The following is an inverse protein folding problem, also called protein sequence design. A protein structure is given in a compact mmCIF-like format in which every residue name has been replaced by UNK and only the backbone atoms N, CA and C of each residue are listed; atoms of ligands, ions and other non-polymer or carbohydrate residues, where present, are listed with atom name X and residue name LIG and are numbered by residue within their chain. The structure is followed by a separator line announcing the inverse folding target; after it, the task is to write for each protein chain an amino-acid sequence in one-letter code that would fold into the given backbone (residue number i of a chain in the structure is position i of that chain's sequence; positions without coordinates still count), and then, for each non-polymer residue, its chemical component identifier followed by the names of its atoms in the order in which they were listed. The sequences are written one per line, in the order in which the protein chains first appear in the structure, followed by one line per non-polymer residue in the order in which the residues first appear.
data_IF_627904925729
#
_entry.id   IF_627904925729
#
_cell.length_a   1.000
_cell.length_b   1.000
_cell.length_c   1.000
_cell.angle_alpha   90.00
_cell.angle_beta   90.00
_cell.angle_gamma   90.00
#
_symmetry.space_group_name_H-M   'P 1'
#
loop_
_entity.id
_entity.type
_entity.pdbx_description
1 polymer ?
#
# COMPACT_ATOMS: atom_id res chain seq x y z
N UNK A 1 -6.43 32.95 0.82
CA UNK A 1 -7.98 32.67 0.49
C UNK A 1 -7.91 31.10 0.37
N UNK A 2 -7.75 30.46 1.53
CA UNK A 2 -8.12 29.11 1.72
C UNK A 2 -9.52 28.91 0.57
N UNK A 3 -9.59 28.21 -0.20
CA UNK A 3 -10.63 28.01 -1.36
C UNK A 3 -11.43 27.00 -0.85
N UNK A 4 -12.48 27.27 0.55
CA UNK A 4 -13.08 25.94 1.12
C UNK A 4 -14.11 25.51 -0.08
N UNK A 5 -13.30 24.55 -0.96
CA UNK A 5 -13.85 23.41 -2.18
C UNK A 5 -14.68 21.92 -0.81
N UNK A 6 -15.91 22.28 -0.52
CA UNK A 6 -16.55 21.59 -0.26
C UNK A 6 -16.62 20.19 -0.83
N UNK A 7 -16.26 19.22 -1.05
CA UNK A 7 -15.92 18.13 -2.08
C UNK A 7 -17.55 17.47 -2.16
N UNK A 8 -17.64 17.45 -3.00
CA UNK A 8 -19.71 17.13 -3.17
C UNK A 8 -19.51 15.07 -2.69
N UNK A 9 -20.42 14.51 -2.02
CA UNK A 9 -20.28 13.29 -2.05
C UNK A 9 -19.81 12.50 -3.23
N UNK A 10 -20.14 12.66 -4.17
CA UNK A 10 -19.84 11.66 -5.35
C UNK A 10 -17.95 12.03 -5.69
N UNK A 11 -17.61 13.10 -5.24
CA UNK A 11 -15.93 13.36 -5.37
C UNK A 11 -15.47 12.88 -4.20
N UNK A 12 -15.71 12.45 -2.82
CA UNK A 12 -15.72 11.72 -2.00
C UNK A 12 -15.33 10.44 -2.15
N UNK A 13 -16.95 9.80 -2.61
CA UNK A 13 -16.56 8.30 -3.72
C UNK A 13 -15.48 8.20 -4.89
N UNK A 14 -15.36 8.90 -5.61
CA UNK A 14 -14.47 8.58 -6.43
C UNK A 14 -13.38 8.70 -5.91
N UNK A 15 -12.45 9.46 -4.95
CA UNK A 15 -11.54 9.78 -4.66
C UNK A 15 -11.09 8.46 -3.57
N UNK A 16 -12.27 7.92 -2.83
CA UNK A 16 -12.47 6.84 -1.56
C UNK A 16 -11.67 5.71 -2.40
N UNK A 17 -12.17 5.45 -3.89
CA UNK A 17 -12.32 4.35 -4.37
C UNK A 17 -10.94 4.00 -5.38
N UNK A 18 -10.56 5.35 -5.79
CA UNK A 18 -8.95 5.61 -6.08
C UNK A 18 -8.13 5.67 -4.96
N UNK A 19 -8.35 5.60 -3.83
CA UNK A 19 -6.99 5.32 -2.43
C UNK A 19 -7.10 4.02 -2.23
N UNK A 20 -8.28 3.00 -2.29
CA UNK A 20 -8.43 2.14 -1.68
C UNK A 20 -7.96 1.22 -2.94
N UNK A 21 -8.97 0.96 -4.21
CA UNK A 21 -8.07 0.66 -5.49
C UNK A 21 -6.52 0.49 -5.55
N UNK A 22 -6.31 1.98 -5.35
CA UNK A 22 -5.06 1.76 -5.71
C UNK A 22 -4.16 1.09 -4.12
N UNK A 23 -4.67 1.26 -3.07
CA UNK A 23 -3.54 0.65 -1.75
C UNK A 23 -3.98 -0.95 -1.95
N UNK A 24 -5.14 -1.41 -2.65
CA UNK A 24 -5.24 -2.76 -2.78
C UNK A 24 -3.88 -3.55 -3.53
N UNK A 25 -4.18 -2.78 -4.71
CA UNK A 25 -3.12 -2.81 -5.85
C UNK A 25 -1.45 -3.01 -5.08
N UNK A 26 -1.09 -2.08 -4.85
CA UNK A 26 -0.13 -1.60 -4.06
C UNK A 26 0.40 -2.91 -3.40
N UNK A 27 -0.79 -3.20 -1.80
CA UNK A 27 -0.33 -4.47 -0.99
C UNK A 27 -0.21 -5.31 -1.88
N UNK A 28 -0.35 -5.92 -2.81
CA UNK A 28 -0.49 -7.30 -3.97
C UNK A 28 1.15 -6.95 -4.41
N UNK A 29 1.02 -5.87 -4.58
CA UNK A 29 3.21 -5.70 -5.54
C UNK A 29 3.70 -5.62 -4.58
N UNK A 30 3.46 -5.48 -3.36
CA UNK A 30 4.50 -5.41 -2.19
C UNK A 30 4.87 -6.82 -1.43
N UNK A 31 3.63 -7.80 -1.67
CA UNK A 31 3.80 -8.96 -1.16
C UNK A 31 4.22 -9.94 -2.41
N UNK A 32 4.37 -9.22 -3.81
CA UNK A 32 5.42 -10.36 -4.80
C UNK A 32 6.58 -10.06 -4.60
N UNK A 33 6.72 -8.47 -4.38
CA UNK A 33 8.45 -8.21 -4.53
C UNK A 33 9.27 -8.58 -3.20
N UNK A 34 8.23 -9.02 -2.12
CA UNK A 34 8.73 -9.46 -0.52
C UNK A 34 9.29 -10.56 -0.78
N UNK A 35 8.34 -11.52 -1.74
CA UNK A 35 9.06 -12.90 -2.15
C UNK A 35 10.21 -13.01 -2.77
N UNK A 36 10.19 -11.67 -3.69
CA UNK A 36 11.42 -11.76 -5.28
C UNK A 36 12.65 -11.55 -3.84
N UNK A 37 12.41 -10.78 -3.14
CA UNK A 37 13.58 -10.08 -2.14
C UNK A 37 14.41 -11.21 -1.51
N UNK A 38 13.18 -11.82 -0.36
CA UNK A 38 13.39 -13.22 0.62
C UNK A 38 14.45 -14.05 -0.42
N UNK A 39 13.48 -14.86 -1.54
CA UNK A 39 14.00 -15.98 -2.27
C UNK A 39 14.52 -15.79 -3.36
N UNK A 40 15.01 -14.18 -3.61
CA UNK A 40 16.38 -14.14 -4.52
C UNK A 40 17.57 -14.12 -4.25
N UNK A 41 18.69 -14.54 -5.38
CA UNK A 41 20.25 -14.34 -4.41
C UNK A 41 20.98 -13.11 -5.19
N UNK A 42 19.36 -12.06 -5.73
CA UNK A 42 20.24 -10.97 -6.48
C UNK A 42 20.14 -9.89 -5.64
N UNK A 43 19.50 -9.93 -4.78
CA UNK A 43 19.41 -8.79 -3.47
C UNK A 43 20.38 -8.19 -2.92
N UNK A 44 22.07 -8.74 -2.75
CA UNK A 44 23.02 -8.55 -1.80
C UNK A 44 22.94 -9.67 -1.00
N UNK A 45 23.67 -9.67 0.44
CA UNK A 45 23.75 -10.44 1.31
C UNK A 45 22.57 -10.84 2.27
N UNK A 46 22.46 -11.35 3.08
CA UNK A 46 21.14 -11.85 4.46
C UNK A 46 20.78 -10.79 4.66
N UNK A 47 21.86 -9.79 5.34
CA UNK A 47 21.69 -8.76 6.08
C UNK A 47 20.81 -7.43 5.04
N UNK A 48 20.98 -7.47 4.18
CA UNK A 48 20.46 -6.25 3.27
C UNK A 48 19.81 -6.81 2.53
N UNK A 49 19.27 -8.26 2.42
CA UNK A 49 18.00 -8.84 2.27
C UNK A 49 16.81 -8.77 2.87
N UNK A 50 17.41 -8.56 4.66
CA UNK A 50 16.21 -8.40 5.67
C UNK A 50 15.88 -7.06 6.16
N UNK A 51 16.47 -6.23 5.54
CA UNK A 51 16.32 -4.86 5.62
C UNK A 51 15.46 -4.20 4.31
N UNK A 52 15.66 -4.70 3.15
CA UNK A 52 14.64 -4.65 2.18
C UNK A 52 13.20 -4.99 2.49
N UNK A 53 13.30 -6.45 2.94
CA UNK A 53 12.09 -7.14 3.67
C UNK A 53 11.48 -6.13 4.83
N UNK A 54 12.21 -5.62 5.43
CA UNK A 54 11.41 -5.01 6.44
C UNK A 54 10.85 -3.83 6.08
N UNK A 55 11.30 -3.13 5.04
CA UNK A 55 10.95 -1.55 4.50
C UNK A 55 9.71 -2.59 3.49
N UNK A 56 10.11 -3.15 2.82
CA UNK A 56 8.25 -3.74 2.20
C UNK A 56 7.27 -3.54 3.15
N UNK A 57 7.41 -4.42 4.49
CA UNK A 57 6.55 -4.90 5.35
C UNK A 57 5.89 -3.38 6.32
N UNK A 58 6.76 -2.72 6.44
CA UNK A 58 6.61 -1.11 6.47
C UNK A 58 5.67 -0.48 5.70
N UNK A 59 6.01 -0.62 4.43
CA UNK A 59 5.12 -0.15 3.72
C UNK A 59 3.96 -0.65 3.55
N UNK A 60 3.68 -2.20 3.24
CA UNK A 60 2.51 -2.67 3.45
C UNK A 60 1.65 -2.38 4.78
N UNK A 61 1.71 -2.41 5.56
CA UNK A 61 1.14 -1.90 7.01
C UNK A 61 0.39 -0.12 6.95
N UNK A 62 1.83 0.19 6.46
CA UNK A 62 1.44 1.88 6.20
C UNK A 62 -0.27 1.85 5.03
N UNK A 63 -0.09 0.91 3.82
CA UNK A 63 -0.90 0.88 2.97
C UNK A 63 -2.33 0.05 3.28
N UNK A 64 -2.26 -0.72 4.33
CA UNK A 64 -3.37 -1.35 5.01
C UNK A 64 -4.52 -0.60 5.79
N UNK A 65 -3.97 0.65 6.46
CA UNK A 65 -4.54 1.51 6.95
C UNK A 65 -5.90 2.42 5.64
N UNK A 66 -5.51 2.14 4.64
CA UNK A 66 -6.39 3.03 3.36
C UNK A 66 -6.81 1.19 3.17
N UNK A 67 -6.84 0.16 3.11
CA UNK A 67 -7.86 -0.56 2.94
C UNK A 67 -9.15 -1.44 4.27
N UNK A 68 -10.33 -0.72 3.80
CA UNK A 68 -11.00 -1.02 5.02
C UNK A 68 -11.08 -2.72 5.37
N UNK A 69 -11.23 -2.98 6.65
CA UNK A 69 -11.11 -4.34 7.42
C UNK A 69 -12.51 -4.75 7.18
N UNK A 70 -12.84 -5.75 6.61
CA UNK A 70 -13.91 -6.53 6.36
C UNK A 70 -14.58 -5.52 5.26
N UNK A 71 -15.29 -6.54 4.62
CA UNK A 71 -16.17 -5.78 2.82
C UNK A 71 -17.72 -4.96 3.46
N UNK A 72 -17.76 -4.08 2.39
CA UNK A 72 -19.32 -4.05 2.59
C UNK A 72 -20.06 -4.07 4.32
N UNK A 73 -20.58 -2.98 4.92
CA UNK A 73 -21.92 -2.47 5.70
C UNK A 73 -22.75 -2.23 4.51
#
# INVERSE_FOLDING_TARGET
MANNITLTPGVVECVNGLQTGGAELWNTTIRKALYCVVNGECYGNAEERLKLAQELLCMQDMLSTFIPEGGTQ
#
